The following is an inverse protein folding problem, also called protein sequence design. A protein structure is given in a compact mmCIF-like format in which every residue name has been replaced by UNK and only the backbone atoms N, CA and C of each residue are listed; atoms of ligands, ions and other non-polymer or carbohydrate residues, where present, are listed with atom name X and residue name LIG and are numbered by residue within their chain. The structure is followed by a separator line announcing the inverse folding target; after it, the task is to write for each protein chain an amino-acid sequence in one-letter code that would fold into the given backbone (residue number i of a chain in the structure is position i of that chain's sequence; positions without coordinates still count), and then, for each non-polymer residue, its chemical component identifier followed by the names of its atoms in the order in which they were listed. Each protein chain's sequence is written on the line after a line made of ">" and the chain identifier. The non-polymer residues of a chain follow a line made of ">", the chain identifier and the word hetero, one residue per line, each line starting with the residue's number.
data_IF_531736567789
#
_entry.id   IF_531736567789
#
_cell.length_a   1.000
_cell.length_b   1.000
_cell.length_c   1.000
_cell.angle_alpha   90.00
_cell.angle_beta   90.00
_cell.angle_gamma   90.00
#
_symmetry.space_group_name_H-M   'P 1'
#
loop_
_entity.id
_entity.type
_entity.pdbx_description
1 polymer ?
#
# COMPACT_ATOMS: atom_id res chain seq x y z
N UNK A 1 -31.25 -4.38 16.43
CA UNK A 1 -29.76 -3.79 16.21
C UNK A 1 -28.56 -4.32 16.90
N UNK A 2 -27.69 -4.65 15.58
CA UNK A 2 -26.65 -5.89 15.88
C UNK A 2 -25.78 -5.66 14.04
N UNK A 3 -24.26 -5.27 14.97
CA UNK A 3 -23.58 -5.43 15.64
C UNK A 3 -22.42 -4.78 14.63
N UNK A 4 -21.08 -4.19 16.17
CA UNK A 4 -19.88 -3.52 15.47
C UNK A 4 -19.44 -4.45 14.33
N UNK A 5 -18.83 -3.87 13.41
CA UNK A 5 -18.20 -4.29 11.94
C UNK A 5 -16.64 -4.90 12.64
N UNK A 6 -16.89 -6.42 12.95
CA UNK A 6 -15.14 -6.33 13.36
C UNK A 6 -14.85 -6.75 12.12
N UNK A 7 -14.20 -5.86 11.77
CA UNK A 7 -13.07 -6.05 10.63
C UNK A 7 -12.46 -7.15 10.69
N UNK A 8 -12.21 -8.48 10.10
CA UNK A 8 -11.26 -9.29 9.84
C UNK A 8 -9.38 -9.07 10.10
N UNK A 9 -9.26 -8.71 11.11
CA UNK A 9 -8.08 -8.75 11.39
C UNK A 9 -6.82 -9.90 10.98
N UNK A 10 -5.81 -10.04 10.11
CA UNK A 10 -5.61 -10.95 9.78
C UNK A 10 -4.64 -11.03 10.61
N UNK A 11 -4.29 -11.87 11.09
CA UNK A 11 -3.10 -12.42 12.57
C UNK A 11 -2.15 -12.09 11.22
N UNK A 12 -1.17 -11.58 11.94
CA UNK A 12 0.53 -11.91 11.21
C UNK A 12 1.12 -13.09 10.59
N UNK A 13 0.91 -14.44 11.16
CA UNK A 13 1.37 -15.37 10.87
C UNK A 13 0.63 -16.03 9.26
N UNK A 14 -0.83 -15.51 8.86
CA UNK A 14 -0.82 -16.16 8.03
C UNK A 14 -0.54 -15.11 6.51
N UNK A 15 0.07 -13.90 7.04
CA UNK A 15 0.41 -13.32 5.54
C UNK A 15 1.83 -13.81 5.99
N UNK A 16 3.01 -14.12 6.44
CA UNK A 16 3.69 -15.06 6.81
C UNK A 16 4.17 -15.86 5.90
N UNK A 17 3.42 -17.21 6.50
CA UNK A 17 3.38 -18.60 5.69
C UNK A 17 2.63 -18.63 4.22
N UNK A 18 2.42 -17.52 3.85
CA UNK A 18 1.82 -17.18 2.33
C UNK A 18 2.81 -16.49 1.49
N UNK A 19 3.87 -15.89 2.37
CA UNK A 19 5.18 -15.33 1.65
C UNK A 19 6.18 -15.41 2.18
N UNK A 20 6.35 -16.96 2.44
CA UNK A 20 6.88 -17.34 3.68
C UNK A 20 9.36 -16.90 3.13
N UNK A 21 8.93 -17.22 1.72
CA UNK A 21 9.98 -16.73 1.39
C UNK A 21 10.57 -15.51 1.20
N UNK A 22 9.97 -14.23 1.12
CA UNK A 22 9.98 -12.98 1.58
C UNK A 22 9.79 -12.71 3.06
N UNK A 23 9.75 -13.09 3.96
CA UNK A 23 9.65 -13.10 5.14
C UNK A 23 11.20 -13.34 5.92
N UNK A 24 11.47 -14.51 4.85
CA UNK A 24 12.87 -15.13 5.04
C UNK A 24 14.30 -14.53 4.36
N UNK A 25 13.69 -13.59 3.73
CA UNK A 25 14.74 -12.76 2.75
C UNK A 25 14.86 -11.97 3.61
N UNK A 26 16.09 -10.83 3.26
CA UNK A 26 16.42 -9.42 3.09
C UNK A 26 15.67 -8.28 2.75
N UNK A 27 14.21 -8.62 2.56
CA UNK A 27 13.22 -7.90 1.97
C UNK A 27 12.40 -7.79 2.58
N UNK A 28 12.29 -8.38 3.91
CA UNK A 28 11.54 -8.58 4.93
C UNK A 28 11.21 -6.82 5.23
N UNK A 29 12.22 -6.24 5.86
CA UNK A 29 11.87 -4.90 6.26
C UNK A 29 10.88 -4.03 5.34
N UNK A 30 11.12 -4.19 4.06
CA UNK A 30 10.64 -3.17 3.26
C UNK A 30 8.96 -3.66 3.24
N UNK A 31 8.84 -4.67 3.64
CA UNK A 31 7.12 -4.87 4.12
C UNK A 31 6.57 -3.76 4.86
N UNK A 32 7.39 -3.02 6.11
CA UNK A 32 7.23 -2.16 6.70
C UNK A 32 6.94 -1.25 6.16
N UNK A 33 7.69 -0.81 5.24
CA UNK A 33 7.55 0.38 4.26
C UNK A 33 6.42 0.49 3.53
N UNK A 34 5.76 -0.04 3.00
CA UNK A 34 4.68 -0.63 1.69
C UNK A 34 3.22 0.16 2.58
N UNK A 35 2.42 0.92 1.52
CA UNK A 35 1.01 1.34 1.86
C UNK A 35 0.38 0.14 2.56
N UNK A 36 -0.39 0.68 3.67
CA UNK A 36 -1.77 -0.39 3.96
C UNK A 36 -2.16 -0.92 3.19
N UNK A 37 -2.95 -2.28 2.63
CA UNK A 37 -3.78 -2.61 1.96
C UNK A 37 -4.93 -1.90 1.46
N UNK A 38 -5.65 -1.39 2.97
CA UNK A 38 -6.63 -0.94 3.56
C UNK A 38 -6.88 0.51 2.76
N UNK A 39 -5.82 0.89 2.31
CA UNK A 39 -5.84 2.45 1.14
C UNK A 39 -6.17 1.63 -0.26
N UNK A 40 -5.78 0.69 -0.67
CA UNK A 40 -6.46 0.26 -2.27
C UNK A 40 -8.12 -0.31 -2.04
N UNK A 41 -8.29 -0.16 -3.63
CA UNK A 41 -9.67 -0.15 -3.66
C UNK A 41 -9.49 -1.95 -4.44
N UNK A 42 -10.40 -2.47 -4.14
CA UNK A 42 -10.60 -3.94 -5.05
C UNK A 42 -12.19 -4.29 -5.35
N UNK A 43 -11.87 -5.04 -5.98
CA UNK A 43 -13.92 -5.41 -6.63
C UNK A 43 -13.35 -6.89 -6.77
N UNK A 44 -14.58 -7.76 -6.23
CA UNK A 44 -14.83 -8.78 -6.70
C UNK A 44 -15.53 -9.18 -7.90
N UNK A 45 -15.54 -9.81 -8.84
CA UNK A 45 -16.07 -9.92 -9.85
C UNK A 45 -16.84 -11.11 -9.49
N UNK A 46 -17.94 -11.38 -9.55
CA UNK A 46 -18.87 -12.47 -8.66
C UNK A 46 -18.79 -13.61 -10.20
N UNK A 47 -19.46 -12.96 -11.43
CA UNK A 47 -19.15 -13.87 -12.42
C UNK A 47 -17.89 -14.71 -12.90
N UNK A 48 -16.65 -14.32 -12.65
CA UNK A 48 -15.54 -14.88 -12.94
C UNK A 48 -15.20 -15.48 -11.65
N UNK A 49 -15.72 -15.27 -10.58
CA UNK A 49 -14.92 -15.04 -9.28
C UNK A 49 -13.65 -14.71 -9.30
N UNK A 50 -13.27 -13.40 -9.58
CA UNK A 50 -11.94 -13.08 -10.08
C UNK A 50 -11.69 -11.91 -9.14
N UNK A 51 -10.66 -11.35 -8.35
CA UNK A 51 -10.65 -10.44 -8.07
C UNK A 51 -9.55 -9.44 -8.85
N UNK A 52 -10.14 -7.65 -8.44
CA UNK A 52 -9.54 -7.07 -9.45
C UNK A 52 -8.98 -5.82 -8.69
N UNK A 53 -8.17 -5.14 -9.06
CA UNK A 53 -7.23 -4.34 -7.99
C UNK A 53 -7.17 -2.79 -9.05
N UNK A 54 -7.82 -1.70 -8.19
CA UNK A 54 -7.27 -0.52 -8.62
C UNK A 54 -5.97 0.33 -8.80
N UNK A 55 -5.48 0.18 -9.84
CA UNK A 55 -4.10 1.14 -9.69
C UNK A 55 -3.64 2.24 -9.47
N UNK A 56 -4.54 3.40 -10.43
CA UNK A 56 -4.66 4.73 -10.43
C UNK A 56 -5.60 4.90 -11.83
N UNK A 57 -5.28 6.26 -11.86
CA UNK A 57 -6.22 7.27 -12.90
C UNK A 57 -5.24 7.72 -14.21
N UNK A 58 -5.81 7.30 -15.56
CA UNK A 58 -5.57 7.99 -16.95
C UNK A 58 -6.82 8.47 -18.09
N UNK A 59 -6.85 9.70 -17.58
CA UNK A 59 -7.30 10.93 -18.65
C UNK A 59 -9.01 10.24 -17.25
N UNK A 60 -10.33 10.33 -18.54
CA UNK A 60 -11.50 9.87 -17.99
C UNK A 60 -12.04 8.66 -17.17
N UNK A 61 -10.76 7.46 -16.98
CA UNK A 61 -11.07 6.01 -16.42
C UNK A 61 -10.19 6.05 -15.38
N UNK A 62 -10.56 4.55 -14.95
CA UNK A 62 -10.20 3.90 -13.99
C UNK A 62 -9.02 2.98 -14.19
N UNK A 63 -7.70 2.54 -13.61
CA UNK A 63 -7.30 1.66 -14.19
C UNK A 63 -7.14 0.31 -13.42
N UNK A 64 -7.29 -0.63 -14.01
CA UNK A 64 -7.67 -1.77 -12.60
C UNK A 64 -6.48 -2.93 -13.50
N UNK A 65 -5.97 -3.26 -12.58
CA UNK A 65 -4.95 -4.80 -12.74
C UNK A 65 -5.70 -5.77 -12.01
N UNK A 66 -5.52 -7.07 -13.22
CA UNK A 66 -6.56 -8.20 -13.15
C UNK A 66 -4.65 -9.40 -12.53
N UNK A 67 -5.47 -10.25 -12.05
CA UNK A 67 -4.18 -11.10 -11.45
C UNK A 67 -3.69 -12.00 -12.82
N UNK A 68 -4.67 -12.54 -13.53
CA UNK A 68 -3.42 -12.83 -14.66
C UNK A 68 -2.85 -12.06 -15.28
N UNK A 69 -2.47 -10.95 -14.92
CA UNK A 69 -1.21 -9.87 -15.68
C UNK A 69 -1.85 -8.80 -16.69
N UNK A 70 -3.07 -9.10 -17.12
CA UNK A 70 -3.70 -7.88 -17.86
C UNK A 70 -4.32 -6.53 -17.07
N UNK A 71 -4.37 -5.69 -17.66
CA UNK A 71 -4.77 -4.42 -17.33
C UNK A 71 -5.97 -3.64 -18.27
N UNK A 72 -6.86 -3.17 -17.53
CA UNK A 72 -8.47 -2.44 -18.20
C UNK A 72 -8.22 -1.09 -17.64
N UNK A 73 -8.76 -0.34 -18.65
CA UNK A 73 -9.34 1.12 -18.61
C UNK A 73 -11.00 1.08 -18.14
N UNK A 74 -11.48 1.05 -17.07
CA UNK A 74 -12.91 1.26 -16.94
C UNK A 74 -13.12 3.10 -16.93
N UNK A 75 -14.08 3.17 -17.79
CA UNK A 75 -14.75 4.43 -17.95
C UNK A 75 -16.39 4.56 -17.32
N UNK A 76 -16.26 5.03 -16.01
CA UNK A 76 -17.37 5.21 -15.69
C UNK A 76 -18.31 6.79 -16.43
N UNK A 77 -19.48 6.22 -17.15
CA UNK A 77 -20.12 7.72 -18.06
C UNK A 77 -21.37 7.71 -17.73
N UNK A 78 -21.38 8.86 -16.13
CA UNK A 78 -22.47 9.11 -15.40
C UNK A 78 -23.49 9.56 -16.35
N UNK A 79 -24.46 8.32 -16.78
CA UNK A 79 -25.12 8.97 -17.83
C UNK A 79 -26.42 8.16 -17.44
N UNK A 80 -27.41 8.69 -17.28
CA UNK A 80 -28.66 8.05 -16.79
C UNK A 80 -29.82 7.40 -17.45
N UNK A 81 -28.76 6.73 -18.62
CA UNK A 81 -29.42 5.91 -19.50
C UNK A 81 -28.34 4.78 -19.56
N UNK A 82 -26.89 4.23 -19.20
CA UNK A 82 -26.19 3.29 -19.10
C UNK A 82 -25.32 2.98 -18.01
N UNK A 83 -25.38 2.32 -17.47
CA UNK A 83 -24.69 1.77 -16.14
C UNK A 83 -23.28 1.08 -16.97
N UNK A 84 -23.28 0.63 -17.95
CA UNK A 84 -22.57 -0.38 -18.43
C UNK A 84 -21.09 0.87 -19.09
N UNK A 85 -19.86 0.71 -17.97
CA UNK A 85 -18.83 1.50 -18.57
C UNK A 85 -18.42 0.99 -19.22
N UNK A 86 -17.70 1.50 -20.21
CA UNK A 86 -16.61 0.78 -21.47
C UNK A 86 -15.16 0.57 -20.62
N UNK A 87 -14.86 -0.54 -20.45
CA UNK A 87 -14.11 -1.26 -20.67
C UNK A 87 -13.05 -1.86 -21.79
N UNK A 88 -11.88 -0.53 -21.96
CA UNK A 88 -10.45 -0.88 -22.75
C UNK A 88 -9.42 -2.06 -22.32
N UNK A 89 -8.61 -2.49 -23.18
CA UNK A 89 -7.50 -3.35 -22.41
C UNK A 89 -6.21 -1.93 -22.67
N UNK A 90 -5.03 -2.26 -21.97
CA UNK A 90 -4.13 -1.15 -21.79
C UNK A 90 -2.76 -2.05 -21.84
N UNK A 91 -2.90 -2.30 -23.56
CA UNK A 91 -1.66 -2.76 -23.98
C UNK A 91 -0.14 -2.27 -23.78
N UNK A 92 -0.10 -0.86 -24.04
CA UNK A 92 0.68 0.02 -23.86
C UNK A 92 1.02 0.87 -22.10
N UNK A 93 1.86 0.89 -21.98
CA UNK A 93 2.18 1.75 -20.51
C UNK A 93 1.55 3.48 -21.13
N UNK A 94 1.00 3.69 -20.54
CA UNK A 94 0.43 4.84 -20.35
C UNK A 94 1.05 6.39 -20.29
N UNK A 95 2.86 6.39 -19.75
CA UNK A 95 3.59 7.42 -19.96
C UNK A 95 2.96 8.33 -18.54
N UNK A 96 3.24 9.62 -18.53
CA UNK A 96 3.25 10.31 -16.94
C UNK A 96 2.09 11.01 -16.69
N UNK A 97 1.22 10.62 -17.84
CA UNK A 97 -0.25 10.95 -17.57
C UNK A 97 -0.66 10.27 -16.70
N UNK A 98 -0.47 8.95 -16.55
CA UNK A 98 -0.72 7.86 -15.64
C UNK A 98 -0.57 8.56 -13.99
N UNK A 99 -1.77 8.66 -13.22
CA UNK A 99 -1.60 8.71 -12.13
C UNK A 99 -1.68 7.78 -11.35
N UNK A 100 -0.49 6.67 -11.12
CA UNK A 100 -0.79 5.55 -10.05
C UNK A 100 -1.02 5.81 -8.97
N UNK A 101 -1.87 4.86 -8.04
CA UNK A 101 -1.50 4.64 -6.90
C UNK A 101 -0.18 4.36 -6.16
N UNK A 102 0.29 4.79 -4.67
CA UNK A 102 1.63 4.21 -4.14
C UNK A 102 0.88 2.52 -3.93
N UNK A 103 1.91 2.05 -3.89
CA UNK A 103 3.57 2.24 -4.32
C UNK A 103 3.79 2.40 -5.29
N UNK A 104 2.65 1.92 -6.61
CA UNK A 104 3.23 2.14 -7.61
C UNK A 104 3.74 3.49 -8.10
N UNK A 105 3.56 4.22 -7.67
CA UNK A 105 3.39 5.48 -7.75
C UNK A 105 5.02 5.81 -7.73
N UNK A 106 5.66 5.39 -6.79
CA UNK A 106 7.27 5.24 -5.83
C UNK A 106 8.27 5.94 -7.08
N UNK A 107 8.12 4.76 -7.88
CA UNK A 107 9.27 4.13 -8.99
C UNK A 107 8.98 4.33 -10.22
N UNK A 108 9.05 4.99 -11.03
CA UNK A 108 8.80 4.92 -12.37
C UNK A 108 9.01 3.66 -13.36
N UNK A 109 9.99 2.95 -12.85
CA UNK A 109 9.38 1.30 -13.38
C UNK A 109 8.36 0.45 -12.96
N UNK A 110 7.69 0.68 -11.81
CA UNK A 110 7.16 0.32 -11.17
C UNK A 110 5.76 0.52 -12.16
N UNK A 111 5.06 2.31 -12.49
CA UNK A 111 4.30 2.77 -13.20
C UNK A 111 3.95 2.62 -14.31
N UNK A 112 5.37 2.42 -15.36
CA UNK A 112 5.54 1.70 -16.22
C UNK A 112 5.46 0.65 -16.46
N UNK A 113 5.18 -0.22 -15.43
CA UNK A 113 5.26 -1.83 -15.36
C UNK A 113 3.57 -1.80 -15.28
N UNK A 114 2.67 -1.20 -15.54
CA UNK A 114 1.69 -1.22 -15.32
C UNK A 114 0.95 -0.69 -17.19
N UNK A 115 0.90 -2.20 -17.73
CA UNK A 115 0.91 -2.30 -18.87
C UNK A 115 -0.19 -4.01 -18.89
N UNK A 116 -0.52 -4.54 -20.44
CA UNK A 116 -0.51 -5.69 -20.87
C UNK A 116 0.03 -6.32 -21.52
N UNK A 117 0.97 -7.60 -21.25
CA UNK A 117 1.08 -8.45 -19.71
C UNK A 117 2.01 -7.00 -18.89
N UNK A 118 1.49 -7.01 -17.66
CA UNK A 118 2.55 -6.43 -16.33
C UNK A 118 3.50 -6.47 -16.49
N UNK A 119 4.63 -5.88 -16.02
CA UNK A 119 5.80 -6.67 -15.86
C UNK A 119 6.11 -7.48 -14.80
N UNK A 120 6.75 -8.36 -14.34
CA UNK A 120 6.51 -9.46 -13.70
C UNK A 120 6.94 -9.00 -12.17
N UNK A 121 7.78 -7.80 -11.87
CA UNK A 121 7.78 -6.88 -10.64
C UNK A 121 6.71 -6.32 -10.30
N UNK A 122 5.99 -5.64 -11.14
CA UNK A 122 4.57 -5.07 -10.99
C UNK A 122 3.95 -5.99 -10.51
N UNK A 123 3.75 -6.80 -11.49
CA UNK A 123 2.71 -8.14 -11.42
C UNK A 123 2.68 -8.47 -10.37
N UNK A 124 3.92 -9.38 -9.56
CA UNK A 124 4.16 -9.88 -8.62
C UNK A 124 3.58 -8.75 -7.05
N UNK A 125 4.02 -7.44 -7.65
CA UNK A 125 3.17 -6.59 -6.06
C UNK A 125 1.66 -6.70 -5.93
N UNK A 126 1.01 -6.42 -7.40
CA UNK A 126 -0.49 -6.48 -7.19
C UNK A 126 -0.80 -8.22 -6.99
N UNK A 127 -0.56 -9.27 -7.41
CA UNK A 127 -0.37 -10.46 -6.48
C UNK A 127 -0.57 -10.44 -5.00
N UNK A 128 0.67 -9.70 -4.32
CA UNK A 128 1.14 -10.16 -2.87
C UNK A 128 -0.42 -8.89 -2.55
N UNK A 129 -0.46 -7.57 -3.18
CA UNK A 129 -1.67 -7.48 -2.09
C UNK A 129 -3.09 -8.05 -2.60
N UNK A 130 -3.61 -8.19 -3.30
CA UNK A 130 -4.58 -8.89 -3.79
C UNK A 130 -4.92 -10.55 -2.83
N UNK A 131 -3.59 -11.32 -2.65
CA UNK A 131 -3.39 -12.38 -1.84
C UNK A 131 -4.19 -11.60 -0.22
N UNK A 132 -3.82 -10.25 -0.23
CA UNK A 132 -3.43 -10.42 1.43
C UNK A 132 -4.87 -9.81 1.74
N UNK A 133 -5.52 -9.28 0.73
CA UNK A 133 -7.44 -8.87 0.93
C UNK A 133 -8.00 -10.02 0.49
N UNK A 134 -7.46 -10.44 0.27
CA UNK A 134 -8.53 -11.92 -0.12
C UNK A 134 -8.37 -12.83 1.60
N UNK A 135 -7.66 -12.66 1.74
CA UNK A 135 -7.43 -13.20 3.48
C UNK A 135 -7.95 -12.43 4.38
N UNK A 136 -7.75 -11.48 4.82
CA UNK A 136 -8.87 -10.37 5.13
C UNK A 136 -9.90 -10.32 4.82
N UNK A 137 -10.06 -10.39 3.89
CA UNK A 137 -11.91 -10.54 3.50
C UNK A 137 -12.22 -11.94 3.64
N UNK A 138 -11.81 -12.92 4.22
CA UNK A 138 -12.10 -14.22 4.31
C UNK A 138 -12.56 -15.50 3.20
N UNK A 139 -12.45 -14.27 1.62
CA UNK A 139 -12.61 -14.96 0.40
C UNK A 139 -11.64 -15.97 -0.25
N UNK A 140 -11.61 -17.10 0.57
CA UNK A 140 -10.57 -18.27 0.64
C UNK A 140 -10.61 -18.72 -0.97
N UNK A 141 -12.16 -18.72 -1.21
CA UNK A 141 -12.57 -19.46 -2.57
C UNK A 141 -12.13 -19.17 -3.73
N UNK A 142 -11.38 -17.66 -3.67
CA UNK A 142 -10.87 -16.79 -4.55
C UNK A 142 -9.48 -17.86 -5.30
N UNK A 143 -9.38 -18.24 -6.14
CA UNK A 143 -7.63 -18.80 -6.86
C UNK A 143 -7.18 -17.63 -7.33
N UNK A 144 -6.15 -17.49 -6.26
CA UNK A 144 -5.29 -16.24 -7.03
C UNK A 144 -4.06 -17.13 -7.75
N UNK A 145 -3.13 -16.95 -8.75
CA UNK A 145 -1.55 -17.01 -8.67
C UNK A 145 -1.20 -16.45 -8.00
N UNK A 146 -0.23 -17.70 -7.34
CA UNK A 146 1.29 -16.98 -6.39
C UNK A 146 2.33 -15.99 -7.15
N UNK A 147 2.74 -15.44 -6.50
CA UNK A 147 3.52 -13.96 -6.88
C UNK A 147 5.18 -14.85 -7.12
N UNK A 148 5.62 -14.87 -8.23
CA UNK A 148 6.83 -15.53 -8.71
C UNK A 148 7.82 -14.25 -7.50
N UNK A 149 8.51 -15.39 -6.57
CA UNK A 149 9.00 -14.81 -5.46
C UNK A 149 10.20 -13.50 -5.78
N UNK A 150 11.14 -13.89 -7.40
CA UNK A 150 12.11 -12.94 -7.75
C UNK A 150 11.20 -11.65 -7.93
N UNK A 151 10.21 -11.94 -8.89
CA UNK A 151 9.53 -10.86 -9.35
C UNK A 151 8.92 -9.28 -8.20
N UNK A 152 8.52 -10.35 -6.93
CA UNK A 152 8.41 -10.03 -5.93
C UNK A 152 9.05 -9.43 -5.26
N UNK A 153 10.73 -10.22 -5.13
CA UNK A 153 11.91 -9.27 -4.23
C UNK A 153 12.02 -8.34 -5.41
N UNK A 154 12.21 -8.02 -6.81
CA UNK A 154 12.71 -7.42 -7.30
C UNK A 154 11.61 -5.97 -6.90
N UNK A 155 10.16 -6.70 -6.99
CA UNK A 155 9.22 -5.16 -6.76
C UNK A 155 9.46 -4.69 -5.32
N UNK A 156 10.09 -5.28 -4.18
CA UNK A 156 10.35 -4.60 -3.50
C UNK A 156 11.58 -3.97 -3.34
N UNK A 157 12.54 -4.16 -3.64
CA UNK A 157 13.58 -3.33 -3.51
C UNK A 157 13.26 -2.11 -4.63
N UNK A 158 12.55 -2.18 -5.54
CA UNK A 158 11.90 -0.89 -6.37
C UNK A 158 11.52 -0.05 -5.46
N UNK A 159 10.85 -0.47 -4.43
CA UNK A 159 9.81 0.50 -3.29
C UNK A 159 10.79 0.66 -2.49
N UNK A 160 11.78 0.23 -1.89
CA UNK A 160 12.81 0.66 -1.45
C UNK A 160 13.49 1.84 -1.51
N UNK A 161 14.40 1.72 -2.88
CA UNK A 161 14.94 2.68 -3.76
C UNK A 161 14.14 3.99 -4.11
N UNK A 162 12.74 3.52 -3.89
CA UNK A 162 12.07 5.05 -4.12
C UNK A 162 12.10 5.51 -3.01
N UNK A 163 11.45 4.84 -1.60
CA UNK A 163 11.74 5.50 -0.40
C UNK A 163 13.12 5.96 -0.10
N UNK A 164 14.21 5.50 -0.13
CA UNK A 164 15.49 6.15 -0.06
C UNK A 164 15.62 7.29 -0.94
N UNK A 165 15.46 7.08 -2.03
CA UNK A 165 16.04 8.22 -3.04
C UNK A 165 14.71 9.59 -2.63
N UNK A 166 13.47 9.45 -1.67
CA UNK A 166 12.20 10.08 -1.83
C UNK A 166 12.79 10.75 -0.18
N UNK A 167 13.84 9.60 0.82
CA UNK A 167 14.38 10.36 1.75
C UNK A 167 15.59 10.84 1.61
N UNK A 168 15.88 11.04 0.58
CA UNK A 168 17.24 11.96 0.16
C UNK A 168 16.69 13.35 0.00
N UNK A 169 15.36 13.86 -0.28
CA UNK A 169 14.57 15.32 -0.16
C UNK A 169 14.10 15.28 0.79
N UNK A 170 13.98 16.22 1.49
CA UNK A 170 13.72 16.58 2.91
C UNK A 170 12.38 16.11 2.90
N UNK A 171 12.07 14.96 3.88
CA UNK A 171 10.96 14.26 4.54
C UNK A 171 10.23 15.28 5.27
N UNK A 172 9.18 15.75 4.96
CA UNK A 172 8.12 15.95 6.40
C UNK A 172 7.22 14.49 6.98
N UNK A 173 8.45 13.41 7.68
CA UNK A 173 7.83 12.76 8.05
C UNK A 173 6.86 12.68 9.03
N UNK A 174 5.26 12.48 8.12
CA UNK A 174 4.22 12.19 9.46
C UNK A 174 4.29 10.84 10.62
N UNK A 175 5.12 11.75 11.90
CA UNK A 175 5.39 10.83 13.35
C UNK A 175 4.18 10.30 13.36
N UNK A 176 4.09 9.11 13.51
CA UNK A 176 2.80 8.36 14.59
C UNK A 176 3.38 8.45 15.71
N UNK A 177 2.48 8.87 16.68
CA UNK A 177 2.77 9.49 17.52
C UNK A 177 3.66 8.33 19.12
N UNK A 178 5.07 9.24 18.98
CA UNK A 178 5.23 8.14 20.70
C UNK A 178 4.91 7.90 21.66
N UNK A 179 3.54 8.15 21.56
CA UNK A 179 2.32 8.55 22.78
C UNK A 179 1.50 7.50 23.08
N UNK A 180 2.01 5.73 21.77
CA UNK A 180 1.75 4.59 22.84
C UNK A 180 2.94 3.87 23.39
N UNK A 181 3.91 4.06 23.22
CA UNK A 181 4.89 3.24 24.00
C UNK A 181 5.01 3.76 25.33
N UNK A 182 4.96 5.18 26.12
CA UNK A 182 5.09 5.42 27.18
C UNK A 182 3.95 5.29 28.94
N UNK A 183 2.69 4.58 27.80
CA UNK A 183 1.56 4.43 28.98
C UNK A 183 1.78 3.09 29.80
N UNK A 184 3.12 2.55 30.30
CA UNK A 184 3.31 1.57 30.55
C UNK A 184 4.88 1.67 31.19
N UNK A 185 4.62 2.07 32.49
CA UNK A 185 5.88 2.57 33.49
C UNK A 185 4.94 2.63 34.81
N UNK A 186 4.60 2.15 36.19
CA UNK A 186 4.76 2.21 37.25
C UNK A 186 4.97 2.54 38.24
N UNK A 187 5.41 3.64 38.73
CA UNK A 187 5.88 4.25 40.06
C UNK A 187 7.27 4.44 40.29
N UNK A 188 7.25 5.55 41.21
CA UNK A 188 8.44 6.35 41.99
C UNK A 188 9.10 6.43 41.61
N UNK A 189 9.95 8.16 41.32
CA UNK A 189 9.86 8.42 42.70
C UNK A 189 10.07 9.98 42.50
N UNK A 190 9.09 10.90 43.82
CA UNK A 190 9.11 12.60 44.11
C UNK A 190 10.47 12.94 44.22
N UNK A 191 11.41 14.04 43.49
CA UNK A 191 11.21 14.85 44.21
C UNK A 191 11.24 16.45 43.70
N UNK A 192 10.89 17.51 44.70
CA UNK A 192 10.23 18.72 44.82
C UNK A 192 11.95 19.05 44.80
N UNK A 193 11.95 20.42 44.17
CA UNK A 193 12.33 21.78 44.60
C UNK A 193 12.92 22.72 43.23
N UNK A 194 11.99 23.70 43.07
CA UNK A 194 12.14 25.04 43.29
C UNK A 194 13.66 25.31 42.17
N UNK A 195 13.54 26.60 41.49
CA UNK A 195 12.72 27.93 41.92
C UNK A 195 13.03 28.82 40.72
N UNK A 196 12.03 29.39 39.58
CA UNK A 196 12.23 30.34 39.13
C UNK A 196 12.42 31.76 40.02
N UNK A 197 13.41 32.79 39.00
CA UNK A 197 13.10 34.37 39.26
C UNK A 197 14.40 34.84 38.96
N UNK A 198 14.70 35.94 38.67
CA UNK A 198 14.17 37.14 38.30
C UNK A 198 15.82 38.10 37.58
N UNK A 199 15.73 38.55 36.48
CA UNK A 199 16.15 40.27 36.66
C UNK A 199 17.58 40.11 36.76
N UNK A 200 18.25 41.23 36.19
CA UNK A 200 18.35 42.51 35.47
C UNK A 200 19.57 43.32 35.61
N UNK A 201 19.78 43.78 33.95
CA UNK A 201 20.97 44.83 33.75
C UNK A 201 21.97 45.27 34.82
N UNK A 202 23.03 45.18 33.76
CA UNK A 202 23.97 46.96 34.06
C UNK A 202 25.64 46.08 34.24
N UNK A 203 26.51 46.66 33.42
CA UNK A 203 27.35 47.75 33.69
C UNK A 203 28.69 46.84 34.44
N UNK A 204 30.31 47.07 34.17
CA UNK A 204 31.19 47.45 33.10
C UNK A 204 32.10 47.64 34.10
N UNK A 205 33.14 46.33 33.36
CA UNK A 205 35.04 46.64 33.29
C UNK A 205 35.50 46.51 32.17
#
# INVERSE_FOLDING_TARGET
>A
MADESTTPSLAPWQIHDRFVDIVRSDACPILDLIPSYDRFRFDLNQSENNVVMYVGEYGDGEIIAHPDGSVTKRIIRDSNIRKAGTIIKVIKPMGGQFRAVAPFSWSDSSRQGIGTPMSAPTHALVLMYMHIWVLKTGKNNVDLPMPGYQGLYDALVLVRNAIETENLLPVRQCRILAEVLSAHQPGGVVDKDKSIKEGVEMEEA
#
